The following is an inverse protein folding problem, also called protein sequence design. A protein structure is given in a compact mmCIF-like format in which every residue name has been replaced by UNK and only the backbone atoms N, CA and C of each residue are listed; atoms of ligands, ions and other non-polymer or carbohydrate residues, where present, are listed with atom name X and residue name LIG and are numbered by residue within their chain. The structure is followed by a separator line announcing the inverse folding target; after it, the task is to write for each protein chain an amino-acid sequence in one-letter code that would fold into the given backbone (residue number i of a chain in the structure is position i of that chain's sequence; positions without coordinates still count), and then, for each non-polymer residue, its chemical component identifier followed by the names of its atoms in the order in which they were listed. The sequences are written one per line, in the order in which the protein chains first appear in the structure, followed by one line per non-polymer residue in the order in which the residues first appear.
data_IF_678392274465
#
_entry.id   IF_678392274465
#
_cell.length_a   1.000
_cell.length_b   1.000
_cell.length_c   1.000
_cell.angle_alpha   90.00
_cell.angle_beta   90.00
_cell.angle_gamma   90.00
#
_symmetry.space_group_name_H-M   'P 1'
#
loop_
_entity.id
_entity.type
_entity.pdbx_description
1 polymer ?
#
# COMPACT_ATOMS: atom_id res chain seq x y z
N UNK A 1 18.67 -6.36 9.31
CA UNK A 1 17.32 -7.72 8.94
C UNK A 1 16.33 -7.35 9.04
N UNK A 2 15.38 -6.88 7.54
CA UNK A 2 14.33 -6.57 7.39
C UNK A 2 13.54 -7.71 7.43
N UNK A 3 12.63 -7.67 8.04
CA UNK A 3 12.04 -9.29 7.93
C UNK A 3 10.91 -9.32 7.23
N UNK A 4 11.11 -9.84 6.27
CA UNK A 4 10.66 -10.96 5.39
C UNK A 4 9.35 -11.79 5.46
N UNK A 5 7.73 -10.18 5.58
CA UNK A 5 6.62 -11.09 6.04
C UNK A 5 6.33 -12.00 5.07
N UNK A 6 6.32 -12.90 5.21
CA UNK A 6 5.83 -13.88 4.08
C UNK A 6 4.38 -14.69 4.94
N UNK A 7 3.06 -13.86 4.44
CA UNK A 7 2.06 -14.05 4.94
C UNK A 7 1.54 -14.80 3.85
N UNK A 8 1.52 -16.24 4.48
CA UNK A 8 0.54 -17.27 3.18
C UNK A 8 -0.61 -17.74 3.94
N UNK A 9 -1.64 -17.43 3.31
CA UNK A 9 -3.28 -18.30 3.38
C UNK A 9 -3.90 -17.64 2.06
N UNK A 10 -3.82 -18.41 1.03
CA UNK A 10 -5.60 -18.44 0.31
C UNK A 10 -5.86 -17.19 -0.06
N UNK A 11 -5.07 -16.83 -1.40
CA UNK A 11 -5.23 -16.19 -2.45
C UNK A 11 -3.97 -15.03 -3.24
N UNK A 12 -3.01 -15.55 -3.48
CA UNK A 12 -1.66 -14.82 -3.89
C UNK A 12 -1.50 -13.49 -3.37
N UNK A 13 -0.65 -14.32 -1.97
CA UNK A 13 -0.22 -12.88 -1.66
C UNK A 13 1.38 -12.24 -2.31
N UNK A 14 1.25 -11.18 -2.81
CA UNK A 14 2.91 -10.59 -3.40
C UNK A 14 3.70 -10.19 -1.87
N UNK A 15 4.71 -10.23 -2.22
CA UNK A 15 5.95 -10.26 -1.71
C UNK A 15 5.81 -8.76 -1.32
N UNK A 16 5.75 -7.85 0.26
CA UNK A 16 6.11 -6.76 0.86
C UNK A 16 6.77 -6.99 1.91
N UNK A 17 7.76 -5.51 1.80
CA UNK A 17 8.94 -5.30 3.38
C UNK A 17 8.38 -4.87 4.25
N UNK A 18 6.90 -3.36 3.99
CA UNK A 18 6.62 -2.97 5.12
C UNK A 18 4.75 -2.92 4.69
N UNK A 19 4.04 -3.22 5.82
CA UNK A 19 2.29 -3.32 5.31
C UNK A 19 1.93 -1.99 6.87
N UNK A 20 1.18 -1.08 6.34
CA UNK A 20 0.53 0.45 6.76
C UNK A 20 -0.80 0.00 6.66
N UNK A 21 -1.22 -0.24 7.88
CA UNK A 21 -3.07 -0.37 7.95
C UNK A 21 -3.64 1.38 8.33
N UNK A 22 -4.35 1.82 6.82
CA UNK A 22 -4.95 2.92 7.21
C UNK A 22 -6.33 2.88 7.12
N UNK A 23 -6.41 1.54 7.44
CA UNK A 23 -8.24 1.27 7.91
C UNK A 23 -9.22 2.17 8.62
N UNK A 24 -9.99 2.98 8.35
CA UNK A 24 -10.92 3.48 9.26
C UNK A 24 -10.52 5.26 9.06
N UNK A 25 -9.08 5.11 8.06
CA UNK A 25 -8.97 6.73 7.66
C UNK A 25 -9.82 7.21 6.80
N UNK A 26 -10.10 8.47 6.88
CA UNK A 26 -10.92 9.38 5.58
C UNK A 26 -10.01 9.99 5.24
N UNK A 27 -10.06 10.31 3.60
CA UNK A 27 -9.24 10.99 2.69
C UNK A 27 -9.12 12.38 3.47
N UNK A 28 -8.00 13.42 3.67
CA UNK A 28 -6.51 13.10 3.31
C UNK A 28 -5.48 11.73 3.92
N UNK A 29 -5.87 11.70 4.58
CA UNK A 29 -4.70 10.73 5.61
C UNK A 29 -4.35 9.26 5.13
N UNK A 30 -5.21 8.69 4.16
CA UNK A 30 -4.07 7.65 3.56
C UNK A 30 -3.03 7.72 2.47
N UNK A 31 -3.36 8.93 2.10
CA UNK A 31 -2.07 9.09 1.11
C UNK A 31 -1.21 10.05 2.19
N UNK A 32 -1.63 11.11 3.07
CA UNK A 32 -0.21 11.19 3.30
C UNK A 32 0.47 10.30 4.63
N UNK A 33 -0.51 8.99 4.94
CA UNK A 33 0.34 7.90 5.82
C UNK A 33 1.44 7.11 4.98
N UNK A 34 0.83 7.28 3.77
CA UNK A 34 1.64 6.06 2.37
C UNK A 34 2.28 6.45 2.73
N UNK A 35 2.50 8.43 1.88
CA UNK A 35 3.62 9.17 1.26
C UNK A 35 4.89 8.71 2.36
N UNK A 36 4.61 9.36 3.83
CA UNK A 36 5.38 9.20 4.61
C UNK A 36 6.36 7.81 4.96
N UNK A 37 5.53 6.46 4.68
CA UNK A 37 5.97 5.33 4.87
C UNK A 37 7.05 5.09 3.60
N UNK A 38 6.44 5.36 2.78
CA UNK A 38 7.40 5.49 1.67
C UNK A 38 8.68 6.18 1.23
N UNK A 39 8.29 7.62 1.99
CA UNK A 39 9.57 8.18 2.41
C UNK A 39 10.75 7.83 3.56
N UNK A 40 10.22 7.06 4.35
CA UNK A 40 11.30 5.97 5.26
C UNK A 40 11.89 4.77 4.65
N UNK A 41 11.33 3.96 3.67
CA UNK A 41 11.82 3.29 2.48
C UNK A 41 12.87 3.52 1.82
N UNK A 42 13.74 2.54 1.63
CA UNK A 42 14.20 2.11 0.50
C UNK A 42 14.21 1.92 -0.82
N UNK A 43 14.70 2.77 -1.51
CA UNK A 43 14.03 2.45 -3.17
C UNK A 43 14.20 0.81 -3.08
N UNK A 44 13.02 0.25 -4.35
CA UNK A 44 12.56 -0.87 -4.17
C UNK A 44 12.22 -1.53 -3.70
N UNK A 45 11.35 -1.18 -2.39
CA UNK A 45 10.79 -1.87 -1.41
C UNK A 45 9.59 -1.71 -1.64
N UNK A 46 8.66 -2.71 -1.33
CA UNK A 46 7.21 -2.83 -1.45
C UNK A 46 6.48 -2.78 -0.03
N UNK A 47 5.46 -1.70 -0.27
CA UNK A 47 4.37 -1.42 0.71
C UNK A 47 3.41 -1.46 0.61
N UNK A 48 2.62 -2.52 1.03
CA UNK A 48 1.08 -3.18 1.70
C UNK A 48 0.52 -2.56 2.54
N UNK A 49 -0.56 -1.55 1.63
CA UNK A 49 -1.37 -0.70 1.86
C UNK A 49 -2.82 -1.32 2.67
N UNK A 50 -3.68 -1.05 3.43
CA UNK A 50 -4.62 -1.50 3.72
C UNK A 50 -5.54 -0.67 4.20
N UNK A 51 -6.56 -0.42 3.34
CA UNK A 51 -8.02 0.59 3.21
C UNK A 51 -8.91 0.51 3.16
N UNK A 52 -10.18 1.37 3.76
CA UNK A 52 -11.53 0.75 3.88
C UNK A 52 -12.44 1.78 3.18
N UNK A 53 -11.76 2.59 2.30
CA UNK A 53 -12.45 3.76 1.79
C UNK A 53 -12.36 3.50 0.32
N UNK A 54 -13.69 3.19 -0.14
CA UNK A 54 -13.87 2.77 -1.87
C UNK A 54 -13.46 4.24 -2.42
N UNK A 55 -12.71 5.10 -2.18
CA UNK A 55 -11.96 6.45 -3.40
C UNK A 55 -10.75 6.40 -3.42
N UNK A 56 -10.53 5.13 -2.05
CA UNK A 56 -9.00 5.45 -1.96
C UNK A 56 -7.84 4.79 -2.98
N UNK A 57 -8.65 3.94 -4.08
CA UNK A 57 -7.61 3.62 -4.96
C UNK A 57 -7.41 4.89 -6.06
N UNK A 58 -8.48 5.32 -6.48
CA UNK A 58 -7.76 6.44 -7.31
C UNK A 58 -7.29 7.49 -7.25
N UNK A 59 -7.55 7.61 -5.48
CA UNK A 59 -6.07 8.62 -4.94
C UNK A 59 -4.93 7.83 -5.02
N UNK A 60 -4.66 6.43 -4.76
CA UNK A 60 -3.02 5.46 -5.03
C UNK A 60 -3.26 5.50 -6.44
N UNK A 61 -3.82 5.46 -7.29
CA UNK A 61 -3.12 5.75 -9.01
C UNK A 61 -2.81 6.81 -9.05
N UNK A 62 -3.83 7.85 -8.48
CA UNK A 62 -2.78 9.28 -8.68
C UNK A 62 -1.69 9.79 -7.66
N UNK A 63 -1.52 9.02 -6.82
CA UNK A 63 -0.32 9.34 -5.87
C UNK A 63 0.79 8.24 -6.73
N UNK A 64 0.73 6.98 -7.14
CA UNK A 64 1.49 6.53 -7.45
C UNK A 64 2.36 7.17 -8.87
N UNK A 65 1.14 7.77 -9.58
CA UNK A 65 1.39 8.68 -11.09
C UNK A 65 2.66 10.02 -10.39
N UNK A 66 2.02 10.38 -9.47
CA UNK A 66 2.69 11.89 -8.74
C UNK A 66 3.79 12.21 -8.49
N UNK A 67 4.12 11.10 -7.65
CA UNK A 67 5.36 10.42 -6.22
C UNK A 67 6.16 10.11 -7.48
N UNK A 68 6.01 9.14 -8.87
CA UNK A 68 6.61 8.22 -9.54
C UNK A 68 6.28 6.81 -8.88
N UNK A 69 6.38 6.45 -7.62
CA UNK A 69 6.56 5.26 -7.39
C UNK A 69 5.16 4.17 -8.19
N UNK A 70 5.32 3.07 -8.24
CA UNK A 70 4.82 2.01 -8.94
C UNK A 70 3.80 1.44 -8.36
N UNK A 71 2.31 0.89 -8.49
CA UNK A 71 1.58 0.53 -8.06
C UNK A 71 1.33 -0.66 -8.74
N UNK A 72 1.86 -1.81 -7.91
CA UNK A 72 1.80 -2.98 -8.03
C UNK A 72 0.61 -3.46 -8.19
N UNK A 73 -0.09 -3.82 -7.42
CA UNK A 73 -1.58 -4.46 -7.33
C UNK A 73 -2.11 -3.83 -6.24
N UNK A 74 -3.58 -3.67 -7.00
CA UNK A 74 -4.97 -3.40 -6.25
C UNK A 74 -5.73 -4.86 -5.81
N UNK A 75 -6.17 -4.87 -4.71
CA UNK A 75 -7.30 -6.31 -4.60
C UNK A 75 -8.11 -5.97 -3.28
N UNK A 76 -9.85 -6.20 -3.72
CA UNK A 76 -10.38 -5.68 -2.47
C UNK A 76 -11.01 -7.21 -2.18
N UNK A 77 -10.79 -7.18 -0.55
CA UNK A 77 -10.56 -8.73 -0.02
C UNK A 77 -11.64 -8.11 1.12
N UNK A 78 -13.28 -8.54 1.62
CA UNK A 78 -14.01 -8.49 2.92
C UNK A 78 -13.75 -6.93 3.04
N UNK A 79 -14.10 -6.35 2.53
CA UNK A 79 -14.56 -4.83 2.52
C UNK A 79 -13.10 -3.81 2.80
N UNK A 80 -11.82 -4.69 2.35
CA UNK A 80 -10.66 -3.91 3.00
C UNK A 80 -10.18 -3.64 1.47
N UNK A 81 -9.41 -2.54 1.28
CA UNK A 81 -8.52 -2.53 -0.08
C UNK A 81 -7.24 -2.44 0.16
N UNK A 82 -6.41 -3.50 -0.13
CA UNK A 82 -5.47 -3.60 0.18
C UNK A 82 -4.76 -3.10 -1.94
N UNK A 83 -3.72 -2.43 -1.02
CA UNK A 83 -2.62 -1.74 -2.20
C UNK A 83 -1.06 -2.03 -1.97
N UNK A 84 -0.31 -2.43 -2.64
CA UNK A 84 0.84 -3.09 -3.21
C UNK A 84 1.45 -1.93 -3.93
N UNK A 85 2.81 -0.76 -3.05
CA UNK A 85 3.43 0.24 -3.86
C UNK A 85 4.77 0.12 -3.60
N UNK A 86 5.24 0.14 -4.88
CA UNK A 86 6.73 -0.22 -4.89
C UNK A 86 7.33 1.03 -4.89
N UNK A 87 8.64 2.17 -3.87
CA UNK A 87 9.05 2.57 -4.08
C UNK A 87 9.94 2.82 -5.24
N UNK A 88 9.93 3.51 -5.97
CA UNK A 88 10.81 4.01 -6.87
C UNK A 88 12.34 3.99 -6.30
#
# INVERSE_FOLDING_TARGET
MAGKIRLSLGGRAMHFDRELDVKGLNCPLPILRTKKTLSEMSQGEVLHVLATDPGSLKDFEAFARQTGNELLSSTESNRVFEYYLKRK
#
